data_IF_276228673401
#
_entry.id   IF_276228673401
#
_cell.length_a   1.000
_cell.length_b   1.000
_cell.length_c   1.000
_cell.angle_alpha   90.00
_cell.angle_beta   90.00
_cell.angle_gamma   90.00
#
_symmetry.space_group_name_H-M   'P 1'
#
loop_
_entity.id
_entity.type
_entity.pdbx_description
1 polymer ?
#
# COMPACT_ATOMS: atom_id res chain seq x y z
N UNK A 1 21.75 -14.01 34.86
CA UNK A 1 21.87 -13.53 33.67
C UNK A 1 20.77 -12.42 33.53
N UNK A 2 21.40 -10.76 33.00
CA UNK A 2 20.24 -9.74 33.15
C UNK A 2 19.71 -10.10 31.75
N UNK A 3 18.90 -9.66 31.56
CA UNK A 3 18.06 -10.16 30.43
C UNK A 3 18.14 -8.70 29.37
N UNK A 4 18.21 -9.07 28.19
CA UNK A 4 18.98 -8.19 26.81
C UNK A 4 17.64 -7.86 26.93
N UNK A 5 17.59 -6.19 26.93
CA UNK A 5 16.50 -5.20 26.31
C UNK A 5 16.13 -5.55 25.32
N UNK A 6 14.85 -5.70 24.58
CA UNK A 6 14.98 -5.97 23.32
C UNK A 6 15.09 -4.93 22.27
N UNK A 7 15.28 -5.20 21.38
CA UNK A 7 16.24 -3.91 20.57
C UNK A 7 14.98 -2.69 20.41
N UNK A 8 15.22 -1.51 19.97
CA UNK A 8 13.90 -0.82 19.97
C UNK A 8 13.55 -1.13 18.64
N UNK A 9 12.17 -0.32 18.63
CA UNK A 9 10.97 -0.82 17.65
C UNK A 9 11.34 0.20 16.40
N UNK A 10 11.85 -0.18 15.13
CA UNK A 10 12.05 0.72 13.78
C UNK A 10 11.00 1.33 13.86
N UNK A 11 11.03 2.54 13.51
CA UNK A 11 9.95 3.59 12.96
C UNK A 11 9.71 4.06 12.04
N UNK A 12 8.69 3.86 11.18
CA UNK A 12 8.54 3.84 9.46
C UNK A 12 7.27 5.07 9.12
N UNK A 13 7.65 6.05 8.36
CA UNK A 13 6.55 6.88 7.82
C UNK A 13 5.91 6.76 6.53
N UNK A 14 4.94 6.04 6.18
CA UNK A 14 4.27 6.14 4.42
C UNK A 14 3.41 7.25 4.59
N UNK A 15 3.75 8.44 4.14
CA UNK A 15 2.67 9.48 3.59
C UNK A 15 1.47 8.82 2.55
N UNK A 16 0.86 9.38 2.48
CA UNK A 16 -0.73 8.90 1.47
C UNK A 16 -0.82 10.30 0.89
N UNK A 17 -1.47 10.60 -0.12
CA UNK A 17 -2.53 11.43 -0.23
C UNK A 17 -3.35 11.66 -1.45
N UNK A 18 -4.21 12.16 -1.73
CA UNK A 18 -5.04 12.03 -2.64
C UNK A 18 -4.28 11.46 -4.19
N UNK A 19 -4.67 10.12 -4.70
CA UNK A 19 -4.67 9.93 -5.93
C UNK A 19 -2.96 8.97 -5.86
N UNK A 20 -2.60 8.44 -4.57
CA UNK A 20 -1.93 7.37 -4.12
C UNK A 20 -1.89 6.24 -4.94
N UNK A 21 -1.01 5.52 -5.43
CA UNK A 21 -1.15 4.15 -5.28
C UNK A 21 -1.70 3.27 -4.70
N UNK A 22 -2.76 2.59 -4.57
CA UNK A 22 -3.09 2.20 -3.16
C UNK A 22 -2.24 0.37 -2.69
N UNK A 23 -2.23 -0.50 -3.77
CA UNK A 23 -0.31 -1.25 -3.44
C UNK A 23 1.09 -1.09 -3.21
N UNK A 24 0.93 -0.26 -3.93
CA UNK A 24 2.36 0.45 -3.33
C UNK A 24 2.38 1.24 -2.34
N UNK A 25 1.36 1.55 -1.45
CA UNK A 25 1.13 2.17 -0.09
C UNK A 25 0.88 0.50 0.75
N UNK A 26 -0.17 -0.14 0.53
CA UNK A 26 -0.45 -0.84 1.30
C UNK A 26 0.60 -2.36 1.67
N UNK A 27 1.30 -2.12 0.41
CA UNK A 27 2.58 -3.27 0.40
C UNK A 27 3.39 -3.54 1.52
N UNK A 28 4.08 -2.29 1.34
CA UNK A 28 5.42 -1.63 2.24
C UNK A 28 4.48 -1.12 3.96
N UNK A 29 3.63 -0.96 3.75
CA UNK A 29 2.75 -0.91 4.96
C UNK A 29 2.84 -2.18 6.10
N UNK A 30 2.08 -3.05 5.32
CA UNK A 30 1.93 -5.15 5.49
C UNK A 30 3.38 -5.32 6.03
N UNK A 31 3.76 -5.53 4.96
CA UNK A 31 5.11 -5.87 5.04
C UNK A 31 6.62 -5.70 6.32
N UNK A 32 6.39 -4.45 6.09
CA UNK A 32 7.20 -3.83 7.60
C UNK A 32 6.39 -3.91 8.80
N UNK A 33 5.37 -3.62 9.40
CA UNK A 33 4.49 -3.83 9.92
C UNK A 33 4.68 -5.85 10.32
N UNK A 34 4.67 -6.68 9.81
CA UNK A 34 5.10 -8.15 9.84
C UNK A 34 6.48 -8.20 9.97
N UNK A 35 7.21 -7.41 9.39
CA UNK A 35 8.61 -7.02 10.24
C UNK A 35 9.05 -7.01 11.47
N UNK A 36 7.63 -6.44 11.95
CA UNK A 36 7.72 -5.66 13.35
C UNK A 36 8.37 -4.35 13.55
N UNK A 37 8.26 -3.55 12.35
CA UNK A 37 7.96 -2.23 12.35
C UNK A 37 7.15 -1.36 12.90
N UNK A 38 7.16 -0.22 13.45
CA UNK A 38 6.22 0.45 13.90
C UNK A 38 5.90 1.59 12.59
N UNK A 39 5.03 1.02 11.96
CA UNK A 39 4.71 2.07 10.73
C UNK A 39 3.62 2.81 11.01
N UNK A 40 3.85 4.26 11.05
CA UNK A 40 2.83 5.36 10.96
C UNK A 40 2.39 5.54 9.73
N UNK A 41 1.12 5.20 9.26
CA UNK A 41 0.20 6.40 7.84
C UNK A 41 0.16 7.72 8.22
N UNK A 42 0.90 8.66 7.16
CA UNK A 42 0.63 10.18 7.74
C UNK A 42 -0.63 10.49 6.19
N UNK A 43 -1.36 11.48 6.18
CA UNK A 43 -1.76 11.88 5.48
C UNK A 43 -1.44 13.33 4.95
N UNK A 44 -0.76 13.60 3.83
CA UNK A 44 -0.47 14.54 3.05
C UNK A 44 -0.98 15.20 2.64
N UNK A 45 -2.58 15.49 2.59
CA UNK A 45 -3.64 15.66 2.39
C UNK A 45 -4.01 17.31 3.82
N UNK A 46 -4.42 18.35 3.00
CA UNK A 46 -4.83 19.39 4.12
C UNK A 46 -6.10 18.97 5.47
N UNK A 47 -5.48 18.36 6.41
CA UNK A 47 -6.25 18.24 7.47
C UNK A 47 -7.12 17.61 7.36
N UNK A 48 -7.18 16.37 6.82
CA UNK A 48 -7.80 15.14 6.70
C UNK A 48 -7.20 13.62 7.09
N UNK A 49 -7.60 12.97 7.43
CA UNK A 49 -7.50 11.64 7.44
C UNK A 49 -8.20 10.79 7.21
N UNK A 50 -9.08 10.96 6.37
CA UNK A 50 -9.83 9.75 5.39
C UNK A 50 -8.61 10.26 3.96
N UNK A 51 -8.63 9.54 3.29
CA UNK A 51 -7.96 9.80 2.14
C UNK A 51 -8.24 8.61 1.26
N UNK A 52 -8.93 9.38 0.09
CA UNK A 52 -9.18 8.90 -1.47
C UNK A 52 -8.10 8.75 -2.21
N UNK A 53 -7.39 7.43 -1.95
CA UNK A 53 -6.50 6.98 -3.11
C UNK A 53 -6.80 6.61 -4.37
N UNK A 54 -6.09 6.09 -4.85
CA UNK A 54 -6.42 5.84 -6.45
C UNK A 54 -7.51 4.83 -6.30
N UNK A 55 -8.23 4.52 -7.49
CA UNK A 55 -9.35 3.46 -7.74
C UNK A 55 -10.40 3.38 -6.83
N UNK A 56 -10.80 4.58 -6.26
CA UNK A 56 -12.18 4.82 -5.13
C UNK A 56 -11.31 4.34 -3.50
N UNK A 57 -10.62 3.21 -3.49
CA UNK A 57 -9.99 2.84 -2.19
C UNK A 57 -9.71 4.28 -1.13
N UNK A 58 -10.38 3.86 0.36
CA UNK A 58 -10.23 5.25 0.90
C UNK A 58 -9.48 4.70 2.17
N UNK A 59 -8.13 5.33 2.86
CA UNK A 59 -7.29 4.93 3.80
C UNK A 59 -7.68 6.07 4.53
N UNK A 60 -7.73 5.54 6.13
CA UNK A 60 -7.87 6.28 7.47
C UNK A 60 -6.08 6.58 7.84
N UNK A 61 -5.25 7.64 7.69
CA UNK A 61 -4.32 7.98 8.05
C UNK A 61 -4.52 7.94 9.55
N UNK A 62 -2.94 7.58 10.25
CA UNK A 62 -2.57 7.33 11.48
C UNK A 62 -2.37 9.03 12.11
N UNK A 63 -1.61 9.73 10.88
CA UNK A 63 -1.80 11.10 11.31
C UNK A 63 -1.86 12.00 10.42
N UNK A 64 -1.29 13.56 10.67
CA UNK A 64 -1.17 14.34 9.69
C UNK A 64 0.30 14.57 9.02
N UNK A 65 0.56 14.62 7.84
CA UNK A 65 2.23 14.97 7.85
C UNK A 65 2.79 16.65 8.27
N UNK A 66 1.89 17.24 8.09
CA UNK A 66 1.83 18.31 8.60
C UNK A 66 0.86 19.16 9.57
N UNK A 67 1.50 19.90 10.75
CA UNK A 67 0.67 20.48 11.19
C UNK A 67 0.16 19.37 12.97
N UNK A 68 1.01 18.37 12.88
CA UNK A 68 1.09 17.19 13.74
C UNK A 68 2.39 16.52 14.04
N UNK A 69 1.86 15.85 15.36
CA UNK A 69 2.86 15.07 15.73
C UNK A 69 4.27 14.34 14.83
N UNK A 70 4.09 14.11 13.63
CA UNK A 70 5.07 13.56 12.80
C UNK A 70 6.21 14.53 12.23
N UNK A 71 6.01 15.70 12.56
CA UNK A 71 6.79 16.91 11.60
C UNK A 71 8.16 17.13 12.98
N UNK A 72 7.49 16.51 14.20
CA UNK A 72 8.95 16.34 15.03
C UNK A 72 9.07 14.77 15.56
N UNK A 73 8.69 14.02 14.89
CA UNK A 73 9.06 12.50 14.91
C UNK A 73 10.13 12.21 14.85
N UNK A 74 10.90 11.32 15.30
CA UNK A 74 12.31 10.44 14.33
C UNK A 74 11.52 9.06 13.62
N UNK A 75 12.15 8.81 12.55
CA UNK A 75 11.54 7.98 12.04
C UNK A 75 12.88 6.96 11.27
N UNK A 76 13.18 6.14 11.48
CA UNK A 76 14.07 5.30 10.49
C UNK A 76 14.03 5.54 9.43
N UNK A 77 13.04 4.93 8.73
CA UNK A 77 12.65 4.96 7.56
C UNK A 77 11.40 5.95 6.93
N UNK A 78 11.62 6.83 5.62
CA UNK A 78 10.46 7.17 5.10
C UNK A 78 10.14 6.70 4.04
N UNK A 79 8.94 6.04 3.37
CA UNK A 79 8.83 5.64 1.86
C UNK A 79 7.41 6.13 1.77
N UNK A 80 7.85 6.38 -0.51
CA UNK A 80 7.08 7.02 -0.82
C UNK A 80 6.32 6.43 -1.54
N UNK A 81 4.95 6.22 -1.44
CA UNK A 81 4.50 5.54 -2.92
C UNK A 81 4.30 6.27 -3.66
N UNK A 82 4.00 5.61 -5.10
CA UNK A 82 3.70 6.17 -6.25
C UNK A 82 2.06 6.78 -6.23
N UNK A 83 1.62 6.38 -7.82
CA UNK A 83 0.79 6.86 -8.21
C UNK A 83 0.78 8.17 -8.83
N UNK A 84 0.11 8.58 -10.60
CA UNK A 84 0.95 9.79 -11.15
C UNK A 84 0.17 10.60 -10.21
N UNK A 85 -0.60 11.21 -9.69
CA UNK A 85 -1.17 12.21 -8.91
C UNK A 85 -1.02 12.33 -7.89
N UNK A 86 -0.75 10.76 -6.91
CA UNK A 86 -0.45 10.87 -5.40
C UNK A 86 1.47 11.33 -5.29
N UNK A 87 2.32 10.95 -6.77
CA UNK A 87 3.39 11.50 -6.77
C UNK A 87 3.66 12.82 -6.90
N UNK A 88 3.05 13.45 -7.47
CA UNK A 88 3.32 14.76 -7.96
C UNK A 88 2.75 15.37 -6.86
N UNK A 89 1.66 14.92 -5.99
CA UNK A 89 1.07 15.28 -4.81
C UNK A 89 1.72 15.81 -3.72
N UNK A 90 2.33 14.47 -3.64
CA UNK A 90 3.94 14.24 -2.46
C UNK A 90 4.79 14.72 -2.89
N UNK A 91 5.39 15.04 -4.12
CA UNK A 91 6.61 15.96 -4.53
C UNK A 91 6.47 17.49 -4.65
N UNK A 92 4.44 17.60 -4.24
CA UNK A 92 4.50 19.39 -4.16
C UNK A 92 4.09 19.47 -2.56
N UNK A 93 4.55 18.65 -1.58
CA UNK A 93 4.39 18.55 -0.09
C UNK A 93 5.58 19.10 0.37
N UNK A 94 5.56 20.83 0.42
CA UNK A 94 6.86 21.43 1.47
C UNK A 94 7.06 21.01 2.60
N UNK A 95 6.10 20.21 3.06
CA UNK A 95 6.17 20.02 4.43
C UNK A 95 7.00 18.19 4.61
N UNK A 96 6.17 17.73 3.52
CA UNK A 96 7.53 16.04 3.62
C UNK A 96 8.84 16.14 2.91
N UNK A 97 8.84 17.21 2.34
CA UNK A 97 10.21 17.80 1.56
C UNK A 97 11.25 18.16 2.52
N UNK A 98 10.55 18.61 3.30
CA UNK A 98 11.84 19.92 4.62
C UNK A 98 11.58 18.03 5.77
N UNK A 99 10.74 17.47 5.96
CA UNK A 99 10.65 15.87 6.73
C UNK A 99 11.79 14.87 6.21
N UNK A 100 12.05 14.86 4.82
CA UNK A 100 12.56 14.22 4.07
C UNK A 100 14.06 14.71 4.07
N UNK A 101 14.54 15.83 3.63
CA UNK A 101 15.77 16.38 3.79
C UNK A 101 16.65 16.26 4.84
N UNK A 102 15.80 16.74 6.46
CA UNK A 102 15.91 16.72 7.33
C UNK A 102 17.13 14.91 7.98
N UNK A 103 15.50 14.31 7.30
CA UNK A 103 16.16 12.71 7.79
C UNK A 103 16.85 12.36 7.25
N UNK A 104 17.18 12.42 5.62
CA UNK A 104 18.55 12.15 4.80
C UNK A 104 19.50 12.34 5.67
N UNK A 105 19.94 13.90 5.67
CA UNK A 105 20.60 15.01 6.09
C UNK A 105 21.49 14.48 7.98
N UNK A 106 20.40 13.80 8.55
CA UNK A 106 20.53 12.59 9.59
C UNK A 106 21.14 11.38 9.39
N UNK A 107 20.85 10.73 8.09
CA UNK A 107 21.80 9.80 7.43
C UNK A 107 20.41 8.59 7.71
N UNK A 108 19.11 8.62 7.74
CA UNK A 108 18.37 8.37 7.55
C UNK A 108 17.57 7.81 6.32
N UNK A 109 17.27 6.62 6.41
CA UNK A 109 16.47 5.68 5.08
C UNK A 109 15.56 6.29 4.21
N UNK A 110 15.46 6.53 3.09
CA UNK A 110 14.53 7.02 2.25
C UNK A 110 14.31 6.23 1.31
N UNK A 111 12.96 5.57 0.64
CA UNK A 111 12.25 5.15 -0.67
C UNK A 111 11.34 5.55 -1.33
N UNK A 112 11.45 5.49 -2.59
CA UNK A 112 10.30 5.37 -3.04
C UNK A 112 10.08 4.25 -4.20
N UNK A 113 8.60 4.55 -4.72
CA UNK A 113 8.46 3.91 -5.93
C UNK A 113 7.75 4.60 -7.11
N UNK A 114 7.79 4.08 -8.41
CA UNK A 114 7.06 3.84 -9.52
C UNK A 114 7.39 5.43 -9.70
N UNK A 115 5.88 6.32 -9.99
CA UNK A 115 6.24 7.90 -10.39
C UNK A 115 7.15 8.51 -9.08
N UNK A 116 7.18 8.05 -7.88
CA UNK A 116 7.76 8.90 -6.58
C UNK A 116 8.73 9.35 -7.34
N UNK A 117 10.22 8.43 -7.33
CA UNK A 117 11.70 9.15 -7.49
C UNK A 117 11.69 9.93 -8.20
N UNK A 118 11.31 9.76 -9.32
CA UNK A 118 11.43 11.19 -10.11
C UNK A 118 10.56 12.31 -9.69
N UNK A 119 8.96 12.43 -9.51
CA UNK A 119 8.01 13.43 -9.12
C UNK A 119 8.43 14.04 -7.61
N UNK A 120 9.22 13.64 -6.85
CA UNK A 120 9.26 13.41 -5.67
C UNK A 120 10.62 13.72 -5.24
N UNK A 121 11.73 12.69 -4.96
CA UNK A 121 12.65 12.48 -4.35
C UNK A 121 13.85 13.18 -5.36
N UNK A 122 13.94 13.22 -6.87
CA UNK A 122 14.53 13.74 -7.76
C UNK A 122 14.17 15.30 -7.72
N UNK A 123 13.02 15.67 -7.75
CA UNK A 123 12.70 16.68 -7.88
C UNK A 123 13.40 17.53 -6.57
N UNK A 124 13.39 17.43 -5.43
CA UNK A 124 13.97 17.48 -4.54
C UNK A 124 15.31 17.35 -4.67
N UNK A 125 16.39 17.05 -5.84
CA UNK A 125 17.59 16.98 -5.27
C UNK A 125 18.28 15.62 -4.70
N UNK A 126 17.27 15.18 -3.98
CA UNK A 126 17.54 13.89 -2.66
C UNK A 126 18.07 12.83 -3.69
N UNK A 127 18.04 12.26 -5.31
CA UNK A 127 18.56 11.35 -5.68
C UNK A 127 20.31 12.00 -6.77
N UNK A 128 20.12 13.44 -6.69
CA UNK A 128 21.47 13.77 -7.29
C UNK A 128 22.63 12.82 -7.15
N UNK A 129 23.30 12.00 -7.97
CA UNK A 129 24.45 11.64 -8.10
C UNK A 129 24.54 10.17 -7.95
N UNK A 130 23.19 9.57 -7.22
CA UNK A 130 22.65 8.35 -7.07
C UNK A 130 22.16 7.55 -8.47
N UNK A 131 22.35 6.14 -8.44
CA UNK A 131 21.06 5.21 -9.20
C UNK A 131 20.21 4.80 -9.08
N UNK A 132 19.06 5.06 -9.62
CA UNK A 132 17.68 5.02 -9.16
C UNK A 132 17.10 4.29 -10.37
N UNK A 133 15.86 3.28 -10.28
CA UNK A 133 14.79 2.93 -10.87
C UNK A 133 14.11 3.67 -10.85
N UNK A 134 12.28 3.35 -11.93
CA UNK A 134 11.15 4.39 -11.41
C UNK A 134 10.42 3.19 -12.43
N UNK A 135 9.55 3.87 -12.57
CA UNK A 135 7.88 3.34 -13.98
C UNK A 135 8.36 3.82 -15.11
N UNK A 136 8.56 2.60 -15.98
CA UNK A 136 8.95 2.96 -17.13
C UNK A 136 8.38 4.27 -18.13
N UNK A 137 7.48 4.79 -17.76
CA UNK A 137 7.01 5.90 -18.27
C UNK A 137 7.59 7.36 -17.87
N UNK A 138 8.24 7.25 -16.89
CA UNK A 138 8.76 8.01 -15.67
C UNK A 138 10.30 7.86 -15.67
N UNK A 139 11.04 7.03 -16.59
CA UNK A 139 12.54 7.16 -16.41
C UNK A 139 12.98 8.49 -16.70
N UNK A 140 12.45 8.98 -17.91
CA UNK A 140 12.51 9.81 -19.19
C UNK A 140 12.50 11.36 -17.96
N UNK A 141 12.22 10.86 -16.57
CA UNK A 141 11.44 12.54 -15.60
C UNK A 141 12.90 12.58 -15.40
N UNK A 142 13.69 11.40 -14.74
CA UNK A 142 15.11 12.08 -14.20
C UNK A 142 15.69 13.04 -14.12
N UNK A 143 16.42 14.15 -14.10
CA UNK A 143 17.43 14.80 -14.26
C UNK A 143 18.77 14.26 -14.56
N UNK A 144 19.73 15.04 -15.13
CA UNK A 144 20.90 14.08 -15.61
C UNK A 144 21.78 13.86 -14.41
N UNK A 145 22.09 14.47 -13.39
CA UNK A 145 22.60 13.81 -12.28
C UNK A 145 21.96 12.70 -11.43
N UNK A 146 21.36 11.93 -12.27
CA UNK A 146 20.22 10.74 -12.07
C UNK A 146 20.83 9.14 -12.35
N UNK A 147 21.62 8.82 -12.30
CA UNK A 147 21.80 7.30 -13.13
C UNK A 147 20.44 6.42 -13.48
N UNK A 148 19.73 6.42 -14.29
CA UNK A 148 18.99 5.13 -14.13
C UNK A 148 19.34 3.93 -14.54
N UNK A 149 18.66 3.15 -14.04
CA UNK A 149 19.33 1.71 -13.49
C UNK A 149 17.82 0.59 -13.56
N UNK A 150 17.78 0.22 -15.46
CA UNK A 150 16.43 -0.56 -15.56
C UNK A 150 16.29 -2.40 -14.61
N UNK A 151 15.99 -2.46 -13.11
CA UNK A 151 15.97 -2.80 -12.20
C UNK A 151 14.86 -2.87 -11.15
N UNK A 152 13.79 -4.29 -10.83
CA UNK A 152 13.12 -4.12 -9.98
C UNK A 152 13.20 -3.24 -8.51
N UNK A 153 14.23 -3.57 -8.03
CA UNK A 153 15.06 -2.59 -6.76
C UNK A 153 16.14 -1.81 -6.59
N UNK A 154 16.14 -1.11 -6.64
CA UNK A 154 17.83 -0.02 -7.14
C UNK A 154 18.41 0.15 -5.41
N UNK A 155 18.76 -0.14 -4.73
CA UNK A 155 19.60 0.45 -3.32
C UNK A 155 20.96 1.16 -4.26
N UNK A 156 21.15 2.29 -3.45
CA UNK A 156 22.36 3.43 -3.70
C UNK A 156 22.20 4.16 -2.38
N UNK A 157 23.30 4.20 -2.01
CA UNK A 157 23.51 5.02 -0.50
C UNK A 157 22.12 4.26 0.42
N UNK A 158 21.71 5.47 0.96
CA UNK A 158 20.06 5.62 2.13
C UNK A 158 19.12 5.74 0.90
N UNK A 159 19.13 5.60 -0.29
CA UNK A 159 17.98 5.62 -0.76
C UNK A 159 17.40 4.35 -1.38
N UNK A 160 16.64 3.94 -1.81
CA UNK A 160 15.77 2.47 -2.01
C UNK A 160 14.78 3.13 -2.98
N UNK A 161 14.73 2.25 -4.53
CA UNK A 161 13.84 2.54 -5.44
C UNK A 161 13.32 2.06 -6.32
N UNK A 162 11.61 1.91 -6.78
CA UNK A 162 11.11 0.73 -7.24
C UNK A 162 10.58 1.07 -8.65
N UNK A 163 9.34 0.53 -9.49
CA UNK A 163 9.47 0.23 -10.40
C UNK A 163 7.48 0.57 -10.30
N UNK A 164 6.86 -0.19 -9.78
CA UNK A 164 5.16 -0.25 -10.07
C UNK A 164 4.81 -0.82 -8.79
N UNK A 165 3.52 -1.46 -9.33
CA UNK A 165 3.05 -2.12 -8.36
C UNK A 165 3.03 -3.62 -8.66
N UNK A 166 3.59 -4.22 -9.31
CA UNK A 166 3.82 -5.45 -9.60
C UNK A 166 5.23 -5.21 -8.75
N UNK A 167 6.50 -4.73 -8.69
CA UNK A 167 7.88 -5.02 -7.96
C UNK A 167 7.28 -4.59 -6.14
N UNK A 168 6.05 -4.06 -5.75
CA UNK A 168 6.15 -3.78 -4.67
C UNK A 168 6.24 -4.56 -3.70
N UNK A 169 6.30 -5.56 -3.46
CA UNK A 169 6.62 -6.83 -2.49
C UNK A 169 8.20 -6.93 -2.23
N UNK A 170 8.98 -7.20 -3.59
CA UNK A 170 10.21 -6.78 -3.61
C UNK A 170 10.84 -5.88 -2.79
N UNK A 171 10.53 -4.79 -3.18
CA UNK A 171 10.68 -3.41 -2.91
C UNK A 171 10.50 -3.38 -1.26
N UNK A 172 9.17 -3.65 -0.75
CA UNK A 172 9.11 -4.05 0.66
C UNK A 172 10.14 -4.89 1.16
N UNK A 173 10.56 -5.94 0.79
CA UNK A 173 11.50 -7.14 1.09
C UNK A 173 13.03 -6.42 1.02
N UNK A 174 13.29 -5.52 0.31
CA UNK A 174 14.51 -4.86 0.05
C UNK A 174 14.10 -3.80 1.41
N UNK A 175 13.42 -3.24 1.65
CA UNK A 175 12.98 -2.02 3.38
C UNK A 175 13.26 -2.88 4.06
N UNK A 176 12.84 -4.28 4.44
CA UNK A 176 12.84 -4.86 5.37
C UNK A 176 14.56 -5.53 5.95
N UNK A 177 15.31 -6.01 4.65
CA UNK A 177 17.04 -5.93 4.53
C UNK A 177 17.27 -5.01 4.89
N UNK A 178 17.25 -3.69 4.69
CA UNK A 178 17.58 -2.55 4.99
C UNK A 178 17.57 -1.93 6.86
N UNK A 179 16.18 -2.22 7.08
CA UNK A 179 16.18 -1.82 8.42
C UNK A 179 16.15 -2.93 9.47
N UNK A 180 16.42 -4.30 8.91
CA UNK A 180 16.44 -4.99 10.27
C UNK A 180 17.61 -6.01 9.36
N UNK A 181 17.76 -7.14 8.66
CA UNK A 181 18.42 -7.85 8.14
C UNK A 181 17.82 -8.70 6.81
N UNK A 182 18.84 -9.39 6.02
CA UNK A 182 19.23 -10.09 5.13
C UNK A 182 17.56 -11.95 5.60
N UNK A 183 18.51 -11.96 6.76
CA UNK A 183 17.27 -13.00 7.34
C UNK A 183 16.26 -13.15 7.49
N UNK A 184 15.50 -11.71 7.79
CA UNK A 184 14.34 -11.40 8.35
C UNK A 184 13.48 -10.90 6.89
N UNK A 185 14.30 -10.46 5.96
CA UNK A 185 13.28 -10.40 5.18
C UNK A 185 13.15 -11.65 4.24
N UNK A 186 14.43 -12.74 4.05
CA UNK A 186 13.91 -13.93 3.94
C UNK A 186 13.06 -14.52 4.95
N UNK A 187 12.34 -14.92 6.00
CA UNK A 187 12.05 -15.26 6.79
C UNK A 187 10.30 -14.70 6.44
N UNK A 188 9.92 -13.01 6.41
CA UNK A 188 9.14 -12.86 5.74
C UNK A 188 8.53 -13.11 4.09
N UNK A 189 9.65 -13.35 3.44
CA UNK A 189 9.24 -13.58 1.93
C UNK A 189 8.76 -15.24 1.68
N UNK A 190 9.27 -15.83 3.06
CA UNK A 190 8.53 -17.12 2.98
C UNK A 190 7.48 -17.43 3.22
N UNK A 191 6.97 -16.40 4.30
CA UNK A 191 5.83 -16.57 5.24
C UNK A 191 5.05 -16.33 4.54
N UNK A 192 4.87 -15.12 2.96
CA UNK A 192 4.30 -15.02 2.30
C UNK A 192 4.44 -15.26 0.59
N UNK A 193 5.05 -16.42 0.55
CA UNK A 193 5.04 -17.52 -0.67
C UNK A 193 5.67 -16.48 -1.97
N UNK A 194 6.40 -15.71 -1.47
CA UNK A 194 7.00 -14.82 -2.70
C UNK A 194 8.40 -15.30 -3.80
N UNK A 195 7.46 -15.43 -4.80
CA UNK A 195 8.13 -16.50 -5.96
C UNK A 195 9.06 -15.73 -6.53
N UNK A 196 10.29 -16.02 -7.25
CA UNK A 196 11.18 -15.32 -7.93
C UNK A 196 11.43 -15.90 -9.30
N UNK A 197 10.26 -16.73 -9.53
CA UNK A 197 10.37 -17.00 -10.70
C UNK A 197 9.36 -16.06 -12.03
N UNK A 198 9.66 -16.20 -13.08
CA UNK A 198 9.10 -15.33 -14.06
C UNK A 198 7.83 -15.80 -14.37
N UNK A 199 7.03 -15.10 -14.17
CA UNK A 199 5.21 -15.52 -15.06
C UNK A 199 4.65 -15.92 -14.26
N UNK A 200 3.48 -15.88 -14.24
CA UNK A 200 2.23 -16.45 -13.38
C UNK A 200 1.60 -17.45 -14.06
N UNK A 201 1.06 -18.44 -12.80
CA UNK A 201 0.26 -19.89 -13.28
C UNK A 201 -0.74 -19.61 -12.66
N UNK A 202 -1.61 -19.89 -14.07
CA UNK A 202 -3.39 -20.51 -13.49
C UNK A 202 -3.89 -21.56 -14.31
N UNK A 203 -3.96 -22.54 -13.49
CA UNK A 203 -4.48 -24.22 -13.93
C UNK A 203 -5.85 -24.26 -13.41
N UNK A 204 -6.58 -23.89 -14.73
CA UNK A 204 -7.87 -24.49 -14.40
C UNK A 204 -8.33 -25.85 -14.48
N UNK A 205 -8.60 -25.87 -13.43
CA UNK A 205 -8.99 -27.74 -13.34
C UNK A 205 -10.52 -27.96 -13.43
N UNK A 206 -11.34 -27.36 -13.47
CA UNK A 206 -12.45 -27.20 -13.94
C UNK A 206 -13.19 -25.78 -14.79
N UNK A 207 -13.41 -25.91 -15.90
CA UNK A 207 -13.77 -24.94 -16.65
C UNK A 207 -15.35 -25.11 -16.55
N UNK A 208 -15.70 -23.56 -15.80
CA UNK A 208 -17.04 -23.52 -15.53
C UNK A 208 -17.88 -22.57 -16.98
N UNK A 209 -18.94 -22.46 -17.88
CA UNK A 209 -19.26 -21.33 -17.99
C UNK A 209 -20.01 -20.81 -17.16
N UNK A 210 -18.70 -19.39 -17.18
CA UNK A 210 -19.72 -18.09 -16.60
C UNK A 210 -20.07 -17.51 -17.19
N UNK A 211 -21.30 -16.66 -17.12
CA UNK A 211 -22.12 -16.28 -17.30
C UNK A 211 -22.27 -14.66 -16.55
N UNK A 212 -21.42 -13.85 -17.38
CA UNK A 212 -21.56 -12.37 -16.61
C UNK A 212 -21.75 -11.60 -17.77
N UNK A 213 -23.03 -10.34 -18.16
CA UNK A 213 -23.80 -9.93 -19.23
C UNK A 213 -23.24 -8.36 -19.11
N UNK A 214 -21.90 -7.84 -19.68
CA UNK A 214 -21.67 -6.37 -19.19
C UNK A 214 -20.79 -6.60 -18.37
N UNK A 215 -20.47 -5.44 -17.39
CA UNK A 215 -19.49 -4.96 -16.57
C UNK A 215 -20.08 -5.77 -15.61
N UNK A 216 -19.20 -6.33 -15.00
CA UNK A 216 -18.94 -7.12 -13.61
C UNK A 216 -18.90 -6.94 -12.32
N UNK A 217 -20.25 -7.18 -11.48
CA UNK A 217 -20.60 -6.81 -10.37
C UNK A 217 -20.03 -7.73 -9.44
N UNK A 218 -19.19 -6.74 -8.76
CA UNK A 218 -17.96 -7.87 -7.59
C UNK A 218 -18.31 -7.34 -6.29
N UNK A 219 -19.17 -8.36 -5.17
CA UNK A 219 -19.07 -8.01 -3.83
C UNK A 219 -17.49 -8.52 -2.88
N UNK A 220 -16.77 -7.81 -2.42
CA UNK A 220 -15.60 -8.14 -1.65
C UNK A 220 -16.55 -7.43 0.39
N UNK A 221 -16.93 -8.61 0.51
CA UNK A 221 -17.12 -8.56 2.07
C UNK A 221 -15.76 -8.43 2.49
N UNK A 222 -16.28 -7.16 3.82
CA UNK A 222 -14.94 -6.86 4.65
C UNK A 222 -14.85 -7.00 6.13
N UNK A 223 -14.42 -7.25 6.99
CA UNK A 223 -14.47 -7.13 8.31
C UNK A 223 -13.26 -6.64 8.96
N UNK A 224 -13.09 -6.28 10.34
CA UNK A 224 -11.78 -6.07 11.55
C UNK A 224 -11.21 -7.52 11.02
N UNK A 225 -10.30 -7.37 11.08
CA UNK A 225 -9.05 -8.56 10.38
C UNK A 225 -8.96 -8.95 9.64
N UNK A 226 -9.55 -8.11 8.45
CA UNK A 226 -9.63 -8.45 6.50
C UNK A 226 -8.11 -8.71 6.38
N UNK A 227 -6.83 -9.24 5.77
CA UNK A 227 -6.33 -9.31 5.09
C UNK A 227 -6.35 -8.18 3.87
N UNK A 228 -5.04 -7.09 3.85
CA UNK A 228 -5.09 -6.23 3.70
C UNK A 228 -4.54 -6.05 2.40
N UNK A 229 -3.38 -6.64 2.30
CA UNK A 229 -2.71 -6.92 0.80
C UNK A 229 -3.73 -7.47 -0.35
N UNK A 230 -4.75 -8.68 0.12
CA UNK A 230 -5.82 -9.35 -1.00
C UNK A 230 -6.27 -8.32 -0.98
N UNK A 231 -7.09 -7.65 -0.04
CA UNK A 231 -8.06 -6.88 -0.60
C UNK A 231 -7.93 -5.37 -1.17
N UNK A 232 -6.71 -4.67 -1.04
CA UNK A 232 -6.67 -3.76 -1.56
C UNK A 232 -5.78 -4.33 -3.21
N UNK A 233 -5.54 -5.45 -3.36
CA UNK A 233 -4.82 -6.06 -4.91
C UNK A 233 -6.00 -6.82 -5.36
N UNK A 234 -6.79 -7.10 -4.89
CA UNK A 234 -8.20 -7.33 -5.62
C UNK A 234 -8.99 -6.04 -5.90
N UNK A 235 -8.92 -5.09 -5.31
CA UNK A 235 -9.79 -3.71 -5.40
C UNK A 235 -9.14 -3.31 -6.69
N UNK A 236 -7.64 -3.13 -6.53
CA UNK A 236 -6.88 -2.12 -7.27
C UNK A 236 -6.93 -2.97 -8.86
N UNK A 237 -6.74 -4.12 -9.34
CA UNK A 237 -6.69 -5.21 -10.00
C UNK A 237 -7.84 -4.96 -10.94
N UNK A 238 -9.32 -5.71 -10.13
CA UNK A 238 -10.73 -5.35 -10.62
C UNK A 238 -11.09 -4.05 -11.35
N UNK A 239 -11.05 -2.82 -10.45
CA UNK A 239 -11.41 -1.24 -10.61
C UNK A 239 -10.63 -0.96 -12.06
N UNK A 240 -9.71 -1.36 -11.97
CA UNK A 240 -8.61 -1.31 -13.16
C UNK A 240 -9.33 -1.88 -14.99
N UNK A 241 -9.69 -3.17 -14.00
CA UNK A 241 -10.57 -4.18 -15.57
C UNK A 241 -12.23 -3.34 -15.36
N UNK A 242 -12.58 -2.20 -15.06
CA UNK A 242 -13.29 -1.95 -15.29
C UNK A 242 -14.42 -2.52 -14.64
N UNK A 243 -14.66 -3.13 -13.65
CA UNK A 243 -15.23 -4.23 -13.00
C UNK A 243 -16.23 -3.23 -11.82
N UNK A 244 -17.05 -2.91 -11.28
CA UNK A 244 -17.88 -2.27 -10.49
C UNK A 244 -18.05 -3.27 -9.10
N UNK A 245 -17.14 -2.25 -8.40
CA UNK A 245 -16.32 -3.73 -6.90
C UNK A 245 -17.41 -2.52 -5.75
N UNK A 246 -17.76 -3.42 -5.77
CA UNK A 246 -18.83 -2.90 -4.16
C UNK A 246 -18.19 -3.66 -3.23
N UNK A 247 -17.39 -2.88 -2.37
CA UNK A 247 -16.13 -3.13 -0.44
C UNK A 247 -17.09 -2.74 0.02
N UNK A 248 -18.16 -3.66 1.28
CA UNK A 248 -19.00 -3.85 2.04
C UNK A 248 -18.70 -4.62 3.33
N UNK A 249 -18.56 -3.65 4.63
CA UNK A 249 -18.18 -3.67 5.83
C UNK A 249 -19.51 -4.67 6.70
N UNK A 250 -19.03 -5.74 6.71
CA UNK A 250 -19.67 -6.68 7.75
C UNK A 250 -19.72 -5.68 9.75
N UNK A 251 -19.32 -5.19 9.13
CA UNK A 251 -19.01 -4.13 10.68
C UNK A 251 -20.32 -3.54 11.50
N UNK A 252 -20.93 -3.53 12.47
CA UNK A 252 -21.98 -3.12 12.85
C UNK A 252 -21.93 -1.46 13.08
N UNK A 253 -20.20 -1.12 13.27
CA UNK A 253 -20.07 0.02 13.67
C UNK A 253 -20.15 0.91 12.62
N UNK A 254 -20.38 0.35 10.89
CA UNK A 254 -20.23 1.37 10.12
C UNK A 254 -18.91 0.40 8.76
N UNK A 255 -18.65 1.62 8.53
CA UNK A 255 -17.76 1.42 6.94
C UNK A 255 -16.20 1.24 7.52
N UNK A 256 -15.89 1.80 8.65
CA UNK A 256 -14.76 1.84 8.87
C UNK A 256 -13.95 0.25 9.47
N UNK A 257 -13.10 -0.17 9.16
CA UNK A 257 -12.40 -1.01 9.29
C UNK A 257 -10.74 -1.31 9.76
N UNK A 258 -10.52 -2.13 10.60
CA UNK A 258 -9.17 -1.77 10.76
C UNK A 258 -8.77 -3.55 10.56
N UNK A 259 -7.32 -3.30 9.58
CA UNK A 259 -7.48 -4.63 8.73
C UNK A 259 -6.29 -5.45 9.50
N UNK A 260 -5.53 -6.53 9.26
CA UNK A 260 -5.32 -7.65 10.21
C UNK A 260 -3.71 -6.75 10.65
N UNK A 261 -2.93 -6.40 9.84
CA UNK A 261 -1.77 -5.30 10.34
C UNK A 261 -2.03 -3.90 10.55
N UNK A 262 -3.34 -3.63 10.87
CA UNK A 262 -3.33 -2.29 11.56
C UNK A 262 -3.77 -1.36 10.22
N UNK A 263 -3.52 -1.60 9.21
CA UNK A 263 -4.30 -0.94 8.47
C UNK A 263 -5.97 -0.10 8.28
N UNK A 264 -6.22 1.11 8.68
CA UNK A 264 -7.40 1.38 8.54
C UNK A 264 -8.15 1.51 6.94
N UNK A 265 -9.02 1.33 7.03
CA UNK A 265 -9.86 1.14 5.58
C UNK A 265 -11.38 1.32 5.63
N UNK A 266 -12.35 2.46 5.07
CA UNK A 266 -13.36 3.00 4.60
C UNK A 266 -14.01 2.02 3.61
N UNK A 267 -14.55 1.10 3.70
CA UNK A 267 -15.46 0.49 3.06
C UNK A 267 -16.49 1.36 2.03
N UNK A 268 -17.39 0.76 1.03
CA UNK A 268 -18.15 2.02 -0.32
C UNK A 268 -19.33 2.09 1.13
N UNK A 269 -19.91 1.03 1.59
CA UNK A 269 -21.06 0.56 1.87
C UNK A 269 -20.96 0.11 3.24
N UNK A 270 -22.33 -0.60 4.36
CA UNK A 270 -22.54 -1.53 5.20
C UNK A 270 -22.74 -2.89 4.11
N UNK A 271 -22.62 -4.08 4.88
CA UNK A 271 -23.04 -5.27 4.17
C UNK A 271 -24.56 -5.39 4.03
N UNK A 272 -25.34 -5.07 4.90
CA UNK A 272 -26.74 -5.12 5.20
C UNK A 272 -26.97 -4.18 3.81
N UNK A 273 -26.58 -2.84 3.98
CA UNK A 273 -27.17 -2.01 2.82
C UNK A 273 -26.89 -2.80 1.60
N UNK A 274 -25.61 -2.79 1.18
CA UNK A 274 -25.67 -3.47 0.05
C UNK A 274 -26.12 -4.97 -0.24
N UNK A 275 -27.13 -5.47 0.71
CA UNK A 275 -27.88 -6.57 0.68
C UNK A 275 -29.28 -6.42 0.20
N UNK A 276 -29.22 -4.97 0.68
CA UNK A 276 -31.01 -4.19 0.89
C UNK A 276 -30.97 -3.69 -0.60
N UNK A 277 -29.98 -3.27 -1.42
CA UNK A 277 -30.25 -2.90 -2.54
C UNK A 277 -31.35 -3.27 -3.91
N UNK A 278 -32.74 -3.29 -3.66
CA UNK A 278 -33.78 -3.90 -4.29
C UNK A 278 -33.70 -3.97 -5.94
N UNK A 279 -32.91 -3.10 -6.48
CA UNK A 279 -32.93 -2.65 -7.95
C UNK A 279 -31.54 -2.55 -8.69
N UNK A 280 -30.86 -3.47 -7.64
CA UNK A 280 -29.48 -3.95 -8.85
C UNK A 280 -29.13 -5.37 -8.39
N UNK A 281 -30.13 -6.37 -8.88
CA UNK A 281 -30.03 -8.14 -9.12
C UNK A 281 -28.26 -8.40 -9.12
N UNK A 282 -28.30 -9.36 -8.17
CA UNK A 282 -27.07 -10.49 -7.78
C UNK A 282 -25.95 -10.02 -8.24
N UNK A 283 -24.89 -10.27 -7.16
CA UNK A 283 -23.55 -9.94 -7.55
C UNK A 283 -23.11 -11.13 -8.77
N UNK A 284 -22.57 -10.85 -9.39
CA UNK A 284 -21.74 -11.89 -9.83
C UNK A 284 -20.42 -12.77 -10.12
N UNK A 285 -20.35 -11.87 -8.74
CA UNK A 285 -18.56 -12.54 -8.17
C UNK A 285 -18.80 -12.08 -6.82
N UNK A 286 -18.55 -13.05 -5.96
CA UNK A 286 -18.31 -12.55 -4.49
C UNK A 286 -16.74 -13.15 -3.99
N UNK A 287 -15.90 -12.26 -3.82
CA UNK A 287 -14.53 -12.61 -2.85
C UNK A 287 -14.46 -12.29 -1.83
N UNK A 288 -14.31 -13.02 -1.28
CA UNK A 288 -13.65 -13.17 0.27
C UNK A 288 -12.17 -13.07 0.92
N UNK A 289 -11.72 -11.91 1.15
CA UNK A 289 -10.29 -11.76 1.20
C UNK A 289 -10.20 -12.58 2.63
N UNK A 290 -8.97 -13.23 3.00
CA UNK A 290 -8.68 -13.77 4.44
C UNK A 290 -9.04 -12.71 5.34
N UNK A 291 -9.29 -13.40 6.91
CA UNK A 291 -9.81 -12.66 7.31
C UNK A 291 -8.92 -13.43 8.92
N UNK A 292 -8.47 -13.11 10.17
CA UNK A 292 -8.48 -13.69 11.61
C UNK A 292 -9.27 -13.75 12.24
N UNK A 293 -10.60 -13.02 11.79
CA UNK A 293 -11.45 -13.09 12.83
C UNK A 293 -12.39 -14.89 11.82
N UNK A 294 -13.27 -15.40 12.91
CA UNK A 294 -13.98 -16.72 12.68
C UNK A 294 -15.04 -17.07 12.20
N UNK A 295 -16.00 -15.85 12.07
CA UNK A 295 -17.42 -15.31 12.00
C UNK A 295 -17.23 -14.06 11.14
N UNK A 296 -18.30 -14.05 9.54
CA UNK A 296 -18.86 -13.23 9.39
C UNK A 296 -20.39 -13.40 9.53
N UNK A 297 -21.05 -12.96 10.38
CA UNK A 297 -21.79 -13.29 10.42
C UNK A 297 -22.95 -11.90 9.75
N UNK A 298 -23.99 -12.93 9.01
CA UNK A 298 -24.86 -12.14 7.97
C UNK A 298 -26.48 -11.63 8.56
N UNK A 299 -26.52 -10.60 9.02
CA UNK A 299 -28.12 -10.29 9.06
C UNK A 299 -29.28 -11.11 8.30
N UNK A 300 -29.00 -11.09 6.91
CA UNK A 300 -29.65 -11.43 5.84
C UNK A 300 -28.80 -12.41 5.04
N UNK A 301 -29.60 -13.41 4.15
CA UNK A 301 -28.93 -14.17 3.10
C UNK A 301 -28.26 -13.12 1.94
N UNK A 302 -27.25 -13.38 1.46
CA UNK A 302 -27.06 -12.67 -0.01
C UNK A 302 -27.47 -13.80 -0.94
N UNK A 303 -28.11 -13.25 -1.85
CA UNK A 303 -28.89 -13.80 -3.26
C UNK A 303 -27.80 -13.56 -4.01
N UNK A 304 -27.24 -14.73 -4.66
CA UNK A 304 -26.38 -14.96 -5.59
C UNK A 304 -26.88 -16.15 -6.53
#
# INVERSE_FOLDING_TARGET
>A
MAAQASPPTKKVLVPIVAGTEPVEAAVPIDVLRRAGADVTVASADDGELVVEVMYGVRIVADALVAGGDCAAAHFDLIVLPGGVPGAANLGGCAALEAMVRRHAAAGGLYAAICAAPPLALASWGMLNGLKATAHPLFVDKFPPEVAAVDASVVVDASAVTSRGPATSTEFALALVEQLYSKNKAEQIAKEMLVRYDAGYTIDEVNSVQWKCNGTPKVLVPVANGTEEMELITIIDVLRRADADVVVASAENAGVEIVARHGMRIVADTTLDEAAADDQTSSFDLIILPASSKHELSLSKPILI
#
